data_IF_394910250381
#
_entry.id   IF_394910250381
#
_cell.length_a   1.000
_cell.length_b   1.000
_cell.length_c   1.000
_cell.angle_alpha   90.00
_cell.angle_beta   90.00
_cell.angle_gamma   90.00
#
_symmetry.space_group_name_H-M   'P 1'
#
loop_
_entity.id
_entity.type
_entity.pdbx_description
1 polymer ?
#
# COMPACT_ATOMS: atom_id res chain seq x y z
N UNK A 1 53.22 -56.55 -6.24
CA UNK A 1 51.47 -57.02 -6.19
C UNK A 1 50.37 -56.31 -5.26
N UNK A 2 49.79 -55.14 -5.97
CA UNK A 2 48.39 -55.27 -6.52
C UNK A 2 47.96 -55.87 -5.29
N UNK A 3 46.47 -55.20 -4.98
CA UNK A 3 45.22 -54.32 -5.70
C UNK A 3 44.37 -53.65 -4.53
N UNK A 4 44.59 -52.15 -4.71
CA UNK A 4 43.08 -51.69 -4.51
C UNK A 4 42.32 -51.05 -3.62
N UNK A 5 41.78 -49.70 -4.10
CA UNK A 5 41.07 -48.97 -2.65
C UNK A 5 40.08 -49.37 -2.82
N UNK A 6 39.79 -48.19 -1.33
CA UNK A 6 37.92 -48.04 -1.22
C UNK A 6 37.30 -46.47 -1.03
N UNK A 7 36.39 -45.68 -1.58
CA UNK A 7 35.90 -45.22 -1.26
C UNK A 7 36.15 -43.94 -1.26
N UNK A 8 36.71 -42.23 -1.47
CA UNK A 8 35.65 -42.07 -2.68
C UNK A 8 34.37 -41.42 -1.85
N UNK A 9 34.38 -40.07 -1.44
CA UNK A 9 33.41 -39.21 -0.99
C UNK A 9 33.93 -37.40 -0.90
N UNK A 10 34.69 -37.15 -2.39
CA UNK A 10 34.79 -35.67 -2.36
C UNK A 10 33.25 -35.01 -2.44
N UNK A 11 32.74 -34.06 -1.23
CA UNK A 11 31.68 -33.45 -1.21
C UNK A 11 31.51 -32.49 -1.87
N UNK A 12 31.08 -32.73 -2.86
CA UNK A 12 31.60 -31.52 -4.47
C UNK A 12 30.48 -30.92 -3.98
N UNK A 13 29.95 -29.61 -3.11
CA UNK A 13 28.78 -29.03 -3.01
C UNK A 13 29.03 -28.31 -3.97
N UNK A 14 28.51 -28.49 -5.73
CA UNK A 14 28.16 -27.65 -6.88
C UNK A 14 27.92 -26.44 -6.67
N UNK A 15 28.28 -25.22 -6.60
CA UNK A 15 27.49 -23.86 -6.12
C UNK A 15 26.35 -24.17 -7.88
N UNK A 16 25.07 -23.77 -7.84
CA UNK A 16 23.92 -23.82 -8.32
C UNK A 16 24.56 -22.09 -8.96
N UNK A 17 25.55 -22.41 -10.12
CA UNK A 17 25.11 -21.32 -10.73
C UNK A 17 23.54 -21.32 -11.78
N UNK A 18 22.82 -20.67 -11.14
CA UNK A 18 21.36 -20.47 -11.70
C UNK A 18 22.24 -19.19 -13.37
N UNK A 19 22.65 -19.70 -14.32
CA UNK A 19 21.81 -19.34 -15.23
C UNK A 19 20.82 -18.43 -15.66
N UNK A 20 20.93 -17.00 -15.36
CA UNK A 20 20.50 -15.91 -16.14
C UNK A 20 19.72 -16.46 -17.49
N UNK A 21 19.08 -17.08 -17.92
CA UNK A 21 18.80 -16.66 -19.54
C UNK A 21 17.57 -15.85 -19.01
N UNK A 22 18.10 -14.64 -20.10
CA UNK A 22 17.60 -13.69 -20.22
C UNK A 22 16.39 -13.71 -21.46
N UNK A 23 15.46 -14.55 -20.75
CA UNK A 23 13.85 -14.24 -22.05
C UNK A 23 13.53 -12.68 -22.10
N UNK A 24 13.28 -12.16 -23.54
CA UNK A 24 13.01 -11.21 -23.74
C UNK A 24 11.45 -10.71 -23.36
N UNK A 25 10.94 -10.57 -21.74
CA UNK A 25 9.49 -10.23 -21.89
C UNK A 25 9.17 -9.23 -22.73
N UNK A 26 8.55 -9.19 -24.01
CA UNK A 26 7.83 -7.80 -24.19
C UNK A 26 6.92 -7.65 -23.33
N UNK A 27 6.96 -6.59 -22.45
CA UNK A 27 6.08 -6.02 -21.61
C UNK A 27 5.87 -4.64 -22.24
N UNK A 28 4.23 -4.68 -22.30
CA UNK A 28 3.22 -3.67 -22.29
C UNK A 28 3.31 -2.84 -20.83
N UNK A 29 4.21 -2.02 -20.35
CA UNK A 29 4.41 -1.15 -19.47
C UNK A 29 5.96 -1.61 -18.64
N UNK A 30 6.98 -0.28 -18.68
CA UNK A 30 7.56 -1.09 -17.74
C UNK A 30 8.06 -0.03 -16.49
N UNK A 31 6.67 -0.45 -15.61
CA UNK A 31 6.92 0.18 -13.98
C UNK A 31 6.97 -1.53 -13.56
N UNK A 32 8.62 -1.90 -13.16
CA UNK A 32 8.47 -2.61 -12.03
C UNK A 32 8.86 -2.20 -10.87
N UNK A 33 8.02 -2.48 -9.93
CA UNK A 33 7.26 -1.86 -8.78
C UNK A 33 8.68 -2.74 -7.89
N UNK A 34 9.55 -2.18 -7.96
CA UNK A 34 10.95 -2.84 -6.82
C UNK A 34 10.62 -2.08 -5.56
N UNK A 35 10.15 -3.53 -4.79
CA UNK A 35 9.31 -3.28 -3.27
C UNK A 35 10.75 -3.49 -2.20
N UNK A 36 11.05 -2.49 -1.54
CA UNK A 36 12.28 -2.91 -0.63
C UNK A 36 11.58 -3.92 0.01
N UNK A 37 13.20 -4.80 0.13
CA UNK A 37 12.78 -6.10 1.40
C UNK A 37 13.93 -5.86 2.19
N UNK A 38 13.19 -6.52 3.52
CA UNK A 38 13.80 -6.55 5.02
C UNK A 38 13.85 -7.91 5.33
N UNK A 39 14.60 -8.46 5.75
CA UNK A 39 14.79 -9.39 6.56
C UNK A 39 14.46 -9.80 8.07
N UNK A 40 13.73 -10.59 8.69
CA UNK A 40 13.25 -10.83 10.07
C UNK A 40 13.34 -11.51 11.16
N UNK A 41 14.03 -11.57 11.71
CA UNK A 41 14.51 -12.57 12.48
C UNK A 41 12.94 -12.81 13.52
N UNK A 42 12.18 -14.20 13.54
CA UNK A 42 10.89 -14.12 14.24
C UNK A 42 10.66 -15.40 14.69
N UNK A 43 10.29 -15.59 16.49
CA UNK A 43 10.32 -16.73 16.62
C UNK A 43 9.18 -17.43 16.52
N UNK A 44 9.46 -18.83 16.29
CA UNK A 44 8.65 -19.94 15.85
C UNK A 44 7.44 -19.67 16.39
N UNK A 45 6.54 -19.28 17.13
CA UNK A 45 5.00 -19.32 17.98
C UNK A 45 4.89 -17.85 17.07
N UNK A 46 5.49 -16.74 17.17
CA UNK A 46 4.83 -15.97 16.07
C UNK A 46 4.63 -16.06 14.61
N UNK A 47 5.56 -16.47 14.08
CA UNK A 47 5.72 -17.31 13.03
C UNK A 47 4.45 -18.09 12.38
N UNK A 48 3.92 -19.15 13.59
CA UNK A 48 3.14 -19.85 12.93
C UNK A 48 1.77 -18.96 12.87
N UNK A 49 1.73 -18.15 13.96
CA UNK A 49 0.57 -17.51 14.16
C UNK A 49 0.53 -16.18 12.87
N UNK A 50 1.41 -15.46 12.40
CA UNK A 50 1.62 -15.00 11.20
C UNK A 50 1.17 -15.95 10.13
N UNK A 51 1.14 -17.18 9.37
CA UNK A 51 0.59 -18.11 8.74
C UNK A 51 -0.87 -18.45 8.60
N UNK A 52 -1.06 -18.69 10.21
CA UNK A 52 -2.70 -19.10 10.41
C UNK A 52 -3.49 -17.57 10.17
N UNK A 53 -3.15 -16.63 10.43
CA UNK A 53 -3.59 -15.09 10.23
C UNK A 53 -3.64 -14.99 8.23
N UNK A 54 -2.73 -15.17 7.96
CA UNK A 54 -2.39 -15.32 6.50
C UNK A 54 -3.09 -15.95 5.83
N UNK A 55 -3.00 -17.41 6.00
CA UNK A 55 -4.06 -18.37 5.40
C UNK A 55 -5.53 -17.81 5.77
N UNK A 56 -6.09 -17.66 6.94
CA UNK A 56 -7.04 -16.97 7.47
C UNK A 56 -8.27 -15.82 6.56
N UNK A 57 -6.79 -14.93 6.56
CA UNK A 57 -7.43 -13.66 5.47
C UNK A 57 -6.96 -13.86 3.60
N UNK A 58 -6.54 -15.05 2.67
CA UNK A 58 -6.07 -15.35 2.05
C UNK A 58 -4.88 -14.55 1.21
N UNK A 59 -4.37 -14.01 1.86
CA UNK A 59 -3.19 -13.21 1.59
C UNK A 59 -1.75 -13.30 1.94
N UNK A 60 -0.76 -12.98 1.64
CA UNK A 60 0.83 -13.40 1.69
C UNK A 60 1.27 -12.66 3.11
N UNK A 61 2.18 -13.67 3.50
CA UNK A 61 2.30 -13.28 4.91
C UNK A 61 3.37 -12.04 4.56
N UNK A 62 4.05 -11.48 3.46
CA UNK A 62 4.38 -9.87 3.78
C UNK A 62 3.86 -8.94 3.50
N UNK A 63 2.15 -9.21 2.95
CA UNK A 63 1.09 -8.32 3.11
C UNK A 63 0.58 -8.26 4.56
N UNK A 64 0.24 -9.58 5.34
CA UNK A 64 0.35 -9.01 6.61
C UNK A 64 1.07 -8.94 7.33
N UNK A 65 2.35 -8.67 6.87
CA UNK A 65 3.53 -7.78 8.19
C UNK A 65 3.04 -6.21 7.98
N UNK A 66 3.54 -6.24 5.93
CA UNK A 66 3.41 -4.71 6.17
C UNK A 66 1.81 -4.26 6.14
N UNK A 67 0.67 -4.80 6.64
CA UNK A 67 -0.45 -4.10 7.51
C UNK A 67 -0.28 -3.51 8.60
N UNK A 68 0.29 -5.01 9.43
CA UNK A 68 0.53 -5.00 10.93
C UNK A 68 1.22 -3.34 11.51
N UNK A 69 2.75 -3.40 10.45
CA UNK A 69 3.86 -2.59 10.24
C UNK A 69 2.90 -0.81 9.91
N UNK A 70 2.46 -1.08 9.46
CA UNK A 70 1.43 0.35 8.82
C UNK A 70 0.71 0.78 9.81
N UNK A 71 -0.43 -0.19 10.27
CA UNK A 71 -1.12 0.36 11.24
C UNK A 71 -0.22 0.62 12.75
N UNK A 72 0.92 -0.03 13.01
CA UNK A 72 1.25 0.51 14.25
C UNK A 72 2.44 1.63 14.15
N UNK A 73 3.00 2.15 13.50
CA UNK A 73 3.42 3.31 12.63
C UNK A 73 2.43 4.36 12.63
N UNK A 74 1.43 4.22 11.62
CA UNK A 74 0.51 5.19 11.96
C UNK A 74 -0.19 5.24 13.26
N UNK A 75 -0.99 5.00 13.75
CA UNK A 75 -0.78 4.67 15.43
C UNK A 75 -0.29 5.51 16.21
N UNK A 76 1.32 4.97 16.25
CA UNK A 76 2.55 5.81 16.98
C UNK A 76 2.68 6.97 16.34
N UNK A 77 2.74 7.59 15.06
CA UNK A 77 1.83 9.07 14.58
C UNK A 77 1.36 10.04 14.82
N UNK A 78 0.32 8.75 15.03
CA UNK A 78 -1.07 9.84 15.24
C UNK A 78 -1.41 10.53 16.38
N UNK A 79 -0.65 9.19 17.63
CA UNK A 79 -0.70 9.62 19.13
C UNK A 79 0.10 10.58 19.58
N UNK A 80 1.54 11.19 18.48
CA UNK A 80 2.16 11.68 18.81
C UNK A 80 2.25 13.54 18.43
N UNK A 81 1.02 13.11 17.13
CA UNK A 81 0.99 14.71 16.53
C UNK A 81 -0.83 14.98 16.85
N UNK A 82 -1.24 16.45 17.67
CA UNK A 82 -1.95 16.65 17.39
C UNK A 82 -2.34 17.07 16.29
N UNK A 83 -3.70 17.29 15.65
CA UNK A 83 -4.15 17.19 14.18
C UNK A 83 -3.97 19.21 14.85
N UNK A 84 -3.65 19.56 14.06
CA UNK A 84 -3.60 20.65 13.22
C UNK A 84 -4.68 21.83 12.75
N UNK A 85 -5.54 22.90 13.01
CA UNK A 85 -6.47 23.46 12.63
C UNK A 85 -6.58 22.68 10.80
N UNK A 86 -5.44 22.74 10.39
CA UNK A 86 -5.87 22.49 8.57
C UNK A 86 -6.02 20.97 8.65
N UNK A 87 -5.21 20.35 9.48
CA UNK A 87 -6.12 18.53 9.43
C UNK A 87 -7.90 18.70 9.72
N UNK A 88 -7.73 19.48 10.45
CA UNK A 88 -9.38 19.04 11.50
C UNK A 88 -9.92 19.39 10.19
N UNK A 89 -9.64 20.44 9.36
CA UNK A 89 -11.06 21.16 8.05
C UNK A 89 -10.43 20.79 6.37
N UNK A 90 -9.44 19.74 6.52
CA UNK A 90 -8.99 19.66 5.03
C UNK A 90 -9.97 18.71 4.16
N UNK A 91 -11.06 18.40 4.57
CA UNK A 91 -11.83 17.73 3.81
C UNK A 91 -13.00 18.86 3.41
N UNK A 92 -12.99 19.94 4.52
CA UNK A 92 -13.34 20.92 3.95
C UNK A 92 -13.09 21.85 3.08
N UNK A 93 -11.65 22.09 2.80
CA UNK A 93 -10.61 22.64 2.25
C UNK A 93 -10.92 22.46 0.83
N UNK A 94 -11.47 23.06 0.19
CA UNK A 94 -12.06 23.27 -1.53
C UNK A 94 -11.26 24.28 -2.51
N UNK A 95 -11.06 24.18 -3.28
CA UNK A 95 -10.71 24.68 -4.58
C UNK A 95 -11.49 25.00 -5.75
N UNK A 96 -12.26 26.37 -5.43
CA UNK A 96 -13.68 26.53 -6.69
C UNK A 96 -12.86 27.83 -7.78
N UNK A 97 -12.86 27.19 -8.78
CA UNK A 97 -12.96 27.99 -9.81
C UNK A 97 -14.25 28.75 -10.65
N UNK A 98 -14.12 30.03 -10.33
CA UNK A 98 -15.25 31.00 -10.34
C UNK A 98 -15.07 32.28 -10.47
N UNK A 99 -15.93 33.25 -10.61
CA UNK A 99 -15.91 34.67 -10.99
C UNK A 99 -15.05 35.16 -9.33
N UNK A 100 -14.05 36.46 -10.18
CA UNK A 100 -13.28 36.84 -9.10
C UNK A 100 -13.83 37.65 -8.09
N UNK A 101 -15.01 37.98 -7.99
CA UNK A 101 -15.86 38.72 -7.13
C UNK A 101 -17.40 37.61 -6.36
N UNK A 102 -16.58 36.33 -6.45
CA UNK A 102 -17.27 35.66 -5.05
C UNK A 102 -17.85 35.51 -4.36
N UNK A 103 -16.52 36.13 -3.39
CA UNK A 103 -16.74 36.19 -2.04
C UNK A 103 -17.43 37.68 -1.68
N UNK A 104 -17.34 38.42 -2.76
CA UNK A 104 -17.83 39.93 -2.29
C UNK A 104 -19.48 40.03 -2.88
N UNK A 105 -19.84 39.50 -3.96
CA UNK A 105 -21.03 39.54 -4.55
C UNK A 105 -21.85 38.51 -4.03
N UNK A 106 -23.18 38.62 -2.78
CA UNK A 106 -24.09 38.30 -2.73
C UNK A 106 -25.05 38.17 -3.73
N UNK A 107 -24.74 38.18 -4.92
CA UNK A 107 -26.15 37.86 -6.01
C UNK A 107 -25.94 36.73 -6.10
N UNK A 108 -24.62 36.10 -6.47
CA UNK A 108 -24.72 34.58 -7.09
C UNK A 108 -25.11 33.72 -5.56
N UNK A 109 -25.03 34.07 -4.36
CA UNK A 109 -25.81 32.98 -2.88
C UNK A 109 -27.29 33.20 -3.41
N UNK A 110 -27.85 34.15 -3.56
CA UNK A 110 -29.17 34.73 -3.75
C UNK A 110 -29.79 33.71 -4.76
N UNK A 111 -28.89 33.68 -6.28
CA UNK A 111 -29.49 32.90 -6.94
C UNK A 111 -29.26 31.46 -7.06
N UNK A 112 -28.18 31.09 -6.59
CA UNK A 112 -28.55 29.49 -6.38
C UNK A 112 -28.95 29.25 -5.22
N UNK A 113 -29.09 29.81 -4.26
CA UNK A 113 -30.42 29.56 -3.34
C UNK A 113 -31.93 29.28 -3.86
N UNK A 114 -32.07 30.42 -4.90
CA UNK A 114 -33.62 30.38 -5.45
C UNK A 114 -33.75 28.95 -6.85
N UNK A 115 -32.06 28.92 -7.43
CA UNK A 115 -32.45 27.86 -7.95
C UNK A 115 -32.61 26.25 -7.64
N UNK A 116 -31.95 26.25 -6.55
CA UNK A 116 -32.36 24.90 -5.49
C UNK A 116 -33.44 24.89 -4.98
N UNK A 117 -34.01 25.75 -4.26
CA UNK A 117 -35.44 25.59 -4.05
C UNK A 117 -36.38 25.36 -5.18
N UNK A 118 -35.90 26.22 -6.82
CA UNK A 118 -36.81 25.53 -7.63
C UNK A 118 -36.60 23.91 -8.05
N UNK A 119 -35.44 23.20 -7.89
CA UNK A 119 -34.97 22.01 -8.01
C UNK A 119 -36.02 21.24 -6.91
N UNK A 120 -35.61 21.36 -5.85
CA UNK A 120 -36.66 20.52 -4.51
C UNK A 120 -37.89 20.56 -5.08
N UNK A 121 -38.84 21.59 -5.09
CA UNK A 121 -39.79 21.67 -5.62
C UNK A 121 -40.37 20.55 -7.16
N UNK A 122 -39.37 20.37 -8.11
CA UNK A 122 -39.73 19.76 -9.22
C UNK A 122 -39.62 18.34 -9.20
N UNK A 123 -38.54 17.80 -8.14
CA UNK A 123 -38.53 16.16 -7.78
C UNK A 123 -39.33 15.69 -7.10
N UNK A 124 -40.32 16.11 -6.56
CA UNK A 124 -41.65 16.03 -5.42
C UNK A 124 -42.83 15.52 -6.21
N UNK A 125 -43.24 15.00 -7.57
CA UNK A 125 -44.20 14.52 -8.68
C UNK A 125 -43.46 13.06 -9.07
#
# INVERSE_FOLDING_TARGET
MARRPASESTNSHKAARFHVEVLPIATSGITLILMPTISLKLPPALLRELEEEATTQGVSKSQVVRQCLQKGLRTRRSMKKRPSCLDLVADLAGAFNGPADLSTNTSYLDEALTAEHRRGRKNHR
#
